data_IF_896411026800
#
_entry.id   IF_896411026800
#
_cell.length_a   1.000
_cell.length_b   1.000
_cell.length_c   1.000
_cell.angle_alpha   90.00
_cell.angle_beta   90.00
_cell.angle_gamma   90.00
#
_symmetry.space_group_name_H-M   'P 1'
#
loop_
_entity.id
_entity.type
_entity.pdbx_description
1 polymer ?
#
# COMPACT_ATOMS: atom_id res chain seq x y z
N UNK A 1 -3.20 2.62 16.25
CA UNK A 1 -2.16 2.07 15.24
C UNK A 1 -1.80 0.83 15.31
N UNK A 2 -2.75 0.05 14.26
CA UNK A 2 -2.84 -0.98 12.73
C UNK A 2 -2.76 -0.76 11.37
N UNK A 3 -1.96 -1.46 10.67
CA UNK A 3 -2.24 -2.44 10.23
C UNK A 3 -1.58 -3.78 10.75
N UNK A 4 -2.20 -4.64 11.07
CA UNK A 4 -1.21 -5.94 11.49
C UNK A 4 -1.44 -6.78 10.38
N UNK A 5 -2.24 -6.84 9.36
CA UNK A 5 -2.13 -7.83 8.70
C UNK A 5 -1.77 -7.34 7.10
N UNK A 6 -1.12 -7.97 6.49
CA UNK A 6 -0.80 -7.83 4.64
C UNK A 6 -2.10 -7.31 4.29
N UNK A 7 -3.17 -7.68 4.29
CA UNK A 7 -4.44 -7.09 3.53
C UNK A 7 -4.75 -5.83 4.24
N UNK A 8 -4.28 -5.45 5.80
CA UNK A 8 -5.00 -3.44 6.24
C UNK A 8 -3.85 -2.71 5.18
N UNK A 9 -2.50 -3.97 5.23
CA UNK A 9 -1.48 -2.47 4.09
C UNK A 9 -2.05 -2.47 2.82
N UNK A 10 -2.25 -3.56 1.77
CA UNK A 10 -2.92 -3.57 0.84
C UNK A 10 -4.28 -2.69 0.82
N UNK A 11 -4.93 -2.80 1.68
CA UNK A 11 -6.04 -2.02 1.85
C UNK A 11 -5.84 -0.53 1.99
N UNK A 12 -5.10 -0.30 2.94
CA UNK A 12 -4.74 1.24 3.12
C UNK A 12 -3.99 1.84 1.47
N UNK A 13 -3.17 1.09 1.01
CA UNK A 13 -2.87 1.48 -0.11
C UNK A 13 -3.93 1.65 -1.54
N UNK A 14 -4.72 0.44 -1.58
CA UNK A 14 -5.42 0.45 -2.85
C UNK A 14 -7.12 1.41 -2.47
N UNK A 15 -7.72 1.21 -1.19
CA UNK A 15 -8.96 1.55 -0.38
C UNK A 15 -9.07 2.97 0.18
N UNK A 16 -7.56 2.87 1.16
CA UNK A 16 -7.28 4.32 1.85
C UNK A 16 -8.01 3.71 3.24
N UNK A 17 -8.04 4.37 4.28
CA UNK A 17 -8.86 4.35 5.40
C UNK A 17 -9.24 5.28 6.29
N UNK A 18 -10.85 5.07 7.07
CA UNK A 18 -11.48 6.23 7.36
C UNK A 18 -11.65 7.28 7.01
N UNK A 19 -11.80 7.55 5.61
CA UNK A 19 -12.12 8.67 4.81
C UNK A 19 -10.84 9.39 4.65
N UNK A 20 -9.50 9.07 4.87
CA UNK A 20 -8.74 9.39 4.22
C UNK A 20 -8.21 8.68 2.73
N UNK A 21 -7.88 9.39 1.48
CA UNK A 21 -7.11 8.92 0.53
C UNK A 21 -6.22 8.06 0.15
N UNK A 22 -6.61 7.31 -0.47
CA UNK A 22 -5.62 5.68 -0.18
C UNK A 22 -3.89 6.33 -1.14
N UNK A 23 -3.35 5.16 -0.50
CA UNK A 23 -1.54 5.52 -0.65
C UNK A 23 -1.14 5.87 -1.92
N UNK A 24 -2.01 5.19 -3.31
CA UNK A 24 -1.80 4.93 -4.25
C UNK A 24 -2.33 6.62 -4.78
N UNK A 25 -2.92 7.23 -4.62
CA UNK A 25 -3.53 8.02 -5.23
C UNK A 25 -2.64 9.90 -4.33
N UNK A 26 -2.48 9.39 -3.25
CA UNK A 26 -1.39 10.39 -2.60
C UNK A 26 0.00 10.02 -3.26
N UNK A 27 0.55 8.96 -3.78
CA UNK A 27 1.40 9.13 -4.37
C UNK A 27 1.70 9.71 -5.91
N UNK A 28 0.55 9.46 -6.50
CA UNK A 28 -0.28 9.68 -7.85
C UNK A 28 -0.03 10.92 -7.79
N UNK A 29 -0.89 12.40 -6.76
CA UNK A 29 -1.48 13.42 -6.59
C UNK A 29 -0.02 14.28 -6.32
N UNK A 30 0.65 13.64 -4.58
CA UNK A 30 1.82 14.30 -4.31
C UNK A 30 3.14 13.77 -3.84
N UNK A 31 3.23 12.77 -4.76
CA UNK A 31 4.65 12.09 -4.67
C UNK A 31 5.09 11.86 -3.56
N UNK A 32 6.46 12.04 -3.67
CA UNK A 32 7.32 12.43 -1.93
C UNK A 32 6.82 12.85 -0.68
N UNK A 33 6.31 14.31 -1.36
CA UNK A 33 5.62 15.56 -0.60
C UNK A 33 4.84 15.77 0.45
N UNK A 34 3.51 14.86 0.09
CA UNK A 34 2.44 14.12 1.28
C UNK A 34 3.59 13.60 2.55
N UNK A 35 4.39 12.69 2.41
CA UNK A 35 4.68 12.13 3.18
C UNK A 35 6.16 13.08 4.23
N UNK A 36 6.50 14.08 3.55
CA UNK A 36 7.08 14.90 4.30
C UNK A 36 6.91 15.79 5.35
N UNK A 37 5.79 15.94 6.02
CA UNK A 37 4.76 16.28 6.80
C UNK A 37 5.25 15.47 8.47
N UNK A 38 5.73 14.30 7.82
CA UNK A 38 5.55 13.43 8.98
C UNK A 38 7.21 12.46 9.56
N UNK A 39 8.22 12.86 10.32
CA UNK A 39 9.39 12.35 10.13
C UNK A 39 9.36 10.02 10.17
N UNK A 40 7.84 10.32 10.90
CA UNK A 40 8.18 8.80 11.14
C UNK A 40 7.30 7.86 10.20
N UNK A 41 6.53 8.34 9.04
CA UNK A 41 5.38 8.28 7.87
C UNK A 41 6.70 7.69 6.61
N UNK A 42 7.67 8.52 6.65
CA UNK A 42 8.82 7.83 5.50
C UNK A 42 9.35 6.45 5.86
N UNK A 43 9.60 6.17 6.82
CA UNK A 43 10.52 4.46 7.06
C UNK A 43 9.22 3.73 6.78
N UNK A 44 7.85 4.04 8.11
CA UNK A 44 7.03 3.08 7.54
C UNK A 44 6.54 2.55 6.52
N UNK A 45 6.03 3.87 5.99
CA UNK A 45 5.87 3.74 4.37
C UNK A 45 6.75 2.92 3.61
N UNK A 46 8.14 3.08 3.42
CA UNK A 46 8.75 1.98 2.98
C UNK A 46 9.13 0.62 2.94
N UNK A 47 8.82 0.21 4.32
CA UNK A 47 7.99 -0.75 4.54
C UNK A 47 7.29 -1.66 3.98
N UNK A 48 6.12 -0.77 4.12
CA UNK A 48 4.56 -1.17 3.57
C UNK A 48 4.64 -1.04 2.13
N UNK A 49 5.11 -0.11 1.35
CA UNK A 49 5.99 -0.02 -0.16
C UNK A 49 6.43 -1.39 -0.81
N UNK A 50 6.67 -2.06 -0.21
CA UNK A 50 7.57 -3.85 -0.39
C UNK A 50 6.44 -4.51 -0.60
N UNK A 51 5.77 -4.33 0.44
CA UNK A 51 4.45 -5.62 0.26
C UNK A 51 3.38 -5.04 -0.97
N UNK A 52 2.51 -3.79 -1.03
CA UNK A 52 1.70 -3.38 -2.19
C UNK A 52 3.07 -3.91 -3.65
N UNK A 53 4.12 -3.28 -3.88
CA UNK A 53 4.72 -3.17 -4.87
C UNK A 53 4.33 -5.24 -5.04
N UNK A 54 5.07 -5.98 -4.31
CA UNK A 54 4.68 -7.42 -4.34
C UNK A 54 3.34 -7.93 -4.77
N UNK A 55 2.27 -7.47 -4.17
CA UNK A 55 0.97 -7.18 -4.83
C UNK A 55 0.69 -6.65 -6.09
N UNK A 56 0.98 -6.04 -6.22
CA UNK A 56 1.16 -5.60 -8.16
C UNK A 56 1.64 -6.26 -9.04
N UNK A 57 3.06 -6.61 -8.44
CA UNK A 57 3.89 -7.51 -9.98
C UNK A 57 3.09 -8.98 -9.42
N UNK A 58 2.68 -9.39 -8.50
CA UNK A 58 2.15 -10.57 -8.84
C UNK A 58 0.26 -10.81 -9.23
N UNK A 59 0.13 -9.74 -9.11
CA UNK A 59 -1.38 -9.56 -9.79
C UNK A 59 -1.49 -9.03 -11.52
N UNK A 60 -0.13 -8.94 -11.63
CA UNK A 60 -0.06 -8.48 -13.24
C UNK A 60 0.58 -9.50 -13.72
N UNK A 61 0.63 -10.60 -13.08
CA UNK A 61 1.09 -12.09 -13.85
C UNK A 61 -0.21 -12.48 -14.75
N UNK A 62 -0.26 -13.05 -15.66
CA UNK A 62 -1.30 -13.72 -16.48
C UNK A 62 -1.84 -14.95 -15.02
N UNK A 63 -3.45 -14.94 -14.92
CA UNK A 63 -3.99 -15.85 -14.39
C UNK A 63 -3.87 -15.47 -12.87
N UNK A 64 -3.37 -14.37 -12.47
CA UNK A 64 -3.31 -13.95 -11.11
C UNK A 64 -3.81 -12.69 -10.63
N UNK A 65 -4.71 -12.60 -9.67
CA UNK A 65 -5.81 -11.62 -9.10
C UNK A 65 -5.06 -10.97 -7.60
N UNK A 66 -5.58 -10.23 -7.57
CA UNK A 66 -5.23 -9.82 -5.99
C UNK A 66 -5.69 -10.25 -4.85
N UNK A 67 -6.65 -11.34 -4.81
CA UNK A 67 -6.59 -11.89 -4.08
C UNK A 67 -5.59 -13.45 -3.88
N UNK A 68 -5.33 -13.70 -5.14
CA UNK A 68 -4.51 -14.77 -5.15
C UNK A 68 -3.10 -14.52 -4.65
N UNK A 69 -3.15 -13.30 -5.55
CA UNK A 69 -1.60 -12.61 -4.70
C UNK A 69 -1.39 -12.32 -3.06
N UNK A 70 -2.63 -12.01 -2.17
CA UNK A 70 -2.57 -11.59 -1.17
C UNK A 70 -2.45 -12.73 0.14
N UNK A 71 -2.86 -13.89 -0.90
CA UNK A 71 -2.51 -15.31 -0.19
C UNK A 71 -1.38 -15.85 -0.03
N UNK A 72 -0.50 -15.43 -0.85
CA UNK A 72 1.20 -15.62 -1.15
C UNK A 72 2.44 -14.85 -0.54
N UNK A 73 1.38 -13.59 -0.37
CA UNK A 73 2.52 -13.11 0.19
C UNK A 73 2.22 -12.62 2.46
#
# INVERSE_FOLDING_TARGET
>A
RTPSTIIDIWMEYSAGSDGSLCVRDLEEGWGSDWRRANRGMGSEHCRRAKVWKLVEQLSAKKNWGTELALRFI
#
